data_IF_548847725079
#
_entry.id   IF_548847725079
#
_cell.length_a   1.000
_cell.length_b   1.000
_cell.length_c   1.000
_cell.angle_alpha   90.00
_cell.angle_beta   90.00
_cell.angle_gamma   90.00
#
_symmetry.space_group_name_H-M   'P 1'
#
loop_
_entity.id
_entity.type
_entity.pdbx_description
1 polymer ?
#
# COMPACT_ATOMS: atom_id res chain seq x y z
N UNK A 1 34.08 23.36 30.66
CA UNK A 1 33.67 22.91 29.09
C UNK A 1 32.21 22.21 29.25
N UNK A 2 31.29 22.66 28.13
CA UNK A 2 30.32 22.33 28.49
C UNK A 2 30.24 20.77 27.01
N UNK A 3 29.69 20.09 27.68
CA UNK A 3 29.40 18.82 26.92
C UNK A 3 28.90 18.93 25.29
N UNK A 4 28.98 18.56 24.48
CA UNK A 4 28.81 18.57 23.21
C UNK A 4 27.93 17.44 22.87
N UNK A 5 26.33 17.87 23.15
CA UNK A 5 25.53 17.31 22.82
C UNK A 5 25.54 16.61 21.36
N UNK A 6 25.41 15.05 21.61
CA UNK A 6 25.67 14.08 20.51
C UNK A 6 23.98 14.51 19.85
N UNK A 7 23.86 15.05 18.37
CA UNK A 7 22.79 14.77 18.09
C UNK A 7 22.87 13.66 17.28
N UNK A 8 21.75 12.47 17.32
CA UNK A 8 20.97 11.83 16.91
C UNK A 8 21.23 11.36 15.70
N UNK A 9 21.72 11.30 15.17
CA UNK A 9 21.29 10.60 13.72
C UNK A 9 20.04 10.93 12.85
N UNK A 10 19.62 11.68 12.15
CA UNK A 10 18.37 12.00 11.35
C UNK A 10 18.87 10.86 10.43
N UNK A 11 17.02 10.25 10.65
CA UNK A 11 16.91 9.05 9.43
C UNK A 11 18.05 9.38 8.34
N UNK A 12 19.33 9.69 7.67
CA UNK A 12 19.71 9.80 6.37
C UNK A 12 18.76 8.63 5.22
N UNK A 13 18.29 8.68 4.92
CA UNK A 13 17.15 8.24 3.85
C UNK A 13 18.09 8.27 2.53
N UNK A 14 18.79 7.56 2.41
CA UNK A 14 19.87 7.66 0.76
C UNK A 14 18.85 8.01 -0.35
N UNK A 15 19.64 8.75 -1.35
CA UNK A 15 19.11 9.34 -2.10
C UNK A 15 18.10 7.99 -2.88
N UNK A 16 18.65 6.82 -3.24
CA UNK A 16 17.60 5.60 -3.80
C UNK A 16 16.32 5.52 -3.06
N UNK A 17 16.18 5.56 -1.53
CA UNK A 17 15.16 5.09 -1.11
C UNK A 17 14.21 6.75 -1.29
N UNK A 18 14.56 7.76 -0.97
CA UNK A 18 13.43 8.90 -1.45
C UNK A 18 13.34 8.57 -2.57
N UNK A 19 13.66 8.83 -3.71
CA UNK A 19 13.56 8.14 -5.14
C UNK A 19 12.21 7.12 -4.85
N UNK A 20 12.48 6.13 -4.40
CA UNK A 20 11.22 5.24 -4.63
C UNK A 20 10.60 5.40 -3.46
N UNK A 21 10.65 5.94 -2.73
CA UNK A 21 9.48 6.43 -1.95
C UNK A 21 8.55 7.49 -2.72
N UNK A 22 9.21 8.63 -3.72
CA UNK A 22 8.11 9.58 -4.30
C UNK A 22 7.23 9.22 -5.01
N UNK A 23 8.37 8.33 -5.83
CA UNK A 23 7.82 7.41 -6.93
C UNK A 23 6.93 6.27 -7.05
N UNK A 24 6.83 5.66 -5.66
CA UNK A 24 6.29 5.06 -5.04
C UNK A 24 4.53 5.47 -5.07
N UNK A 25 4.43 7.03 -3.73
CA UNK A 25 3.49 7.00 -3.76
C UNK A 25 3.22 7.85 -5.15
N UNK A 26 4.07 8.30 -5.79
CA UNK A 26 3.08 8.82 -7.31
C UNK A 26 1.78 8.16 -8.10
N UNK A 27 2.78 6.85 -8.10
CA UNK A 27 2.18 5.21 -8.67
C UNK A 27 1.15 4.88 -7.93
N UNK A 28 1.10 4.66 -6.70
CA UNK A 28 -0.25 4.54 -5.70
C UNK A 28 -1.01 5.32 -5.84
N UNK A 29 -0.80 6.71 -5.62
CA UNK A 29 -1.70 8.07 -5.83
C UNK A 29 -2.57 8.55 -7.02
N UNK A 30 -1.97 7.23 -8.28
CA UNK A 30 -2.77 7.57 -9.92
C UNK A 30 -2.22 9.06 -10.07
N UNK A 31 -1.06 9.58 -9.60
CA UNK A 31 -0.43 10.84 -10.02
C UNK A 31 0.41 10.31 -11.65
N UNK A 32 0.96 9.41 -11.42
CA UNK A 32 1.59 8.63 -12.67
C UNK A 32 0.73 7.83 -13.25
N UNK A 33 -0.11 7.73 -13.87
CA UNK A 33 -0.75 6.81 -14.72
C UNK A 33 -0.74 5.62 -15.11
N UNK A 34 -1.42 4.59 -14.98
CA UNK A 34 -1.01 3.10 -15.48
C UNK A 34 -0.41 3.04 -16.63
N UNK A 35 0.29 2.36 -17.48
CA UNK A 35 1.14 2.47 -18.89
C UNK A 35 2.16 3.45 -19.01
N UNK A 36 1.97 4.68 -18.06
CA UNK A 36 3.02 5.68 -18.07
C UNK A 36 4.48 5.13 -18.16
N UNK A 37 5.37 5.78 -19.54
CA UNK A 37 6.80 5.51 -19.27
C UNK A 37 7.48 6.43 -18.45
N UNK A 38 8.61 6.08 -17.88
CA UNK A 38 9.05 6.69 -16.96
C UNK A 38 10.32 7.01 -17.61
N UNK A 39 10.96 8.54 -17.72
CA UNK A 39 12.24 8.98 -18.03
C UNK A 39 12.92 9.73 -17.08
N UNK A 40 13.80 8.53 -16.95
CA UNK A 40 15.15 8.54 -15.85
C UNK A 40 15.61 9.97 -16.09
N UNK A 41 15.79 10.85 -17.12
CA UNK A 41 16.71 11.87 -16.94
C UNK A 41 15.28 12.88 -16.52
N UNK A 42 14.10 13.19 -17.07
CA UNK A 42 13.42 13.56 -16.39
C UNK A 42 12.72 13.47 -14.73
N UNK A 43 13.09 12.39 -14.24
CA UNK A 43 12.73 12.05 -12.89
C UNK A 43 14.26 12.22 -11.77
N UNK A 44 15.41 12.58 -12.06
CA UNK A 44 16.88 13.08 -12.21
C UNK A 44 16.76 13.94 -11.77
N UNK A 45 16.27 15.05 -12.98
CA UNK A 45 16.23 16.79 -13.10
C UNK A 45 15.30 17.10 -12.02
N UNK A 46 14.13 16.41 -11.77
CA UNK A 46 13.30 16.99 -10.91
C UNK A 46 13.35 16.76 -9.61
N UNK A 47 13.94 15.64 -9.39
CA UNK A 47 14.58 15.53 -7.74
C UNK A 47 15.92 15.66 -7.35
N UNK A 48 16.47 16.38 -8.30
CA UNK A 48 17.80 17.40 -8.27
C UNK A 48 19.28 15.93 -7.73
N UNK A 49 18.79 14.59 -8.43
CA UNK A 49 19.67 13.57 -8.08
C UNK A 49 20.21 13.39 -9.37
N UNK A 50 21.59 12.53 -9.49
CA UNK A 50 21.86 12.04 -10.67
C UNK A 50 20.89 10.82 -11.01
N UNK A 51 21.65 10.13 -11.81
CA UNK A 51 20.77 8.96 -12.46
C UNK A 51 20.89 7.52 -11.42
N UNK A 52 21.68 7.52 -11.17
CA UNK A 52 21.99 5.64 -10.84
C UNK A 52 21.04 5.77 -9.55
N UNK A 53 20.90 6.48 -8.68
CA UNK A 53 19.92 6.52 -7.47
C UNK A 53 18.01 6.07 -8.24
N UNK A 54 18.24 6.68 -9.21
CA UNK A 54 16.60 6.96 -9.94
C UNK A 54 16.58 5.27 -10.44
N UNK A 55 17.16 4.64 -11.10
CA UNK A 55 17.48 3.83 -11.64
C UNK A 55 17.72 2.62 -11.04
N UNK A 56 18.27 2.58 -9.31
CA UNK A 56 18.38 1.83 -8.62
C UNK A 56 16.82 1.79 -7.97
N UNK A 57 15.91 3.07 -7.44
CA UNK A 57 14.73 2.96 -7.24
C UNK A 57 13.39 2.37 -8.49
N UNK A 58 13.63 2.64 -9.70
CA UNK A 58 13.27 1.59 -10.69
C UNK A 58 13.25 0.25 -10.61
N UNK A 59 14.30 -0.28 -10.41
CA UNK A 59 14.68 -1.38 -10.77
C UNK A 59 13.65 -2.42 -9.10
N UNK A 60 13.49 -1.70 -7.71
CA UNK A 60 13.67 -1.92 -6.63
C UNK A 60 11.36 -1.78 -7.03
N UNK A 61 11.12 -0.83 -7.87
CA UNK A 61 9.56 -0.76 -8.25
C UNK A 61 9.12 -1.65 -9.08
N UNK A 62 10.04 -2.43 -9.77
CA UNK A 62 10.10 -3.15 -10.64
C UNK A 62 9.55 -4.62 -10.21
N UNK A 63 10.53 -4.89 -9.25
CA UNK A 63 10.55 -5.91 -8.28
C UNK A 63 9.42 -5.93 -7.28
N UNK A 64 9.21 -4.27 -7.06
CA UNK A 64 7.92 -4.66 -6.10
C UNK A 64 6.02 -4.72 -7.41
N UNK A 65 6.28 -4.89 -8.21
CA UNK A 65 5.30 -5.18 -9.77
C UNK A 65 4.94 -3.97 -9.73
N UNK A 66 4.85 -2.84 -9.41
CA UNK A 66 4.84 -1.01 -9.71
C UNK A 66 5.01 -0.52 -11.16
N UNK A 67 6.43 -1.34 -11.69
CA UNK A 67 6.86 -1.20 -12.78
C UNK A 67 7.19 -2.09 -13.63
N UNK A 68 7.37 -2.24 -14.94
CA UNK A 68 7.60 -3.40 -16.23
C UNK A 68 8.82 -2.49 -16.91
N UNK A 69 10.14 -3.41 -17.00
CA UNK A 69 10.58 -3.26 -17.77
C UNK A 69 10.82 -3.84 -18.79
N UNK A 70 10.87 -3.37 -20.20
CA UNK A 70 11.05 -3.25 -21.57
C UNK A 70 11.98 -3.28 -22.89
N UNK A 71 13.05 -3.80 -22.85
CA UNK A 71 14.24 -3.67 -23.43
C UNK A 71 14.26 -2.80 -24.85
N UNK A 72 13.31 -2.34 -25.43
CA UNK A 72 13.28 -1.41 -26.32
C UNK A 72 12.66 -0.05 -26.04
N UNK A 73 12.07 -0.18 -24.77
CA UNK A 73 11.15 0.74 -24.39
C UNK A 73 11.43 1.49 -23.04
N UNK A 74 12.35 1.07 -22.31
CA UNK A 74 12.53 1.21 -20.65
C UNK A 74 11.89 0.85 -19.80
N UNK A 75 11.28 1.52 -18.69
CA UNK A 75 10.74 1.60 -17.55
C UNK A 75 9.18 2.16 -18.05
N UNK A 76 7.53 1.34 -17.42
CA UNK A 76 6.28 1.60 -17.67
C UNK A 76 5.84 0.96 -16.41
N UNK A 77 4.80 2.15 -15.70
CA UNK A 77 4.10 1.90 -14.90
C UNK A 77 3.09 0.39 -14.96
N UNK A 78 3.03 -0.52 -14.47
CA UNK A 78 2.20 -1.69 -14.56
C UNK A 78 0.67 -1.00 -14.81
N UNK A 79 0.30 -2.05 -15.77
CA UNK A 79 -1.67 -2.20 -15.40
C UNK A 79 -1.89 -2.21 -14.43
N UNK A 80 -3.10 -1.58 -14.32
CA UNK A 80 -4.03 -1.91 -13.06
C UNK A 80 -4.27 -3.21 -13.03
N UNK A 81 -4.95 -4.33 -11.93
CA UNK A 81 -5.54 -5.46 -11.79
C UNK A 81 -6.72 -5.26 -12.61
N UNK A 82 -7.59 -6.09 -13.62
CA UNK A 82 -8.76 -6.55 -14.16
C UNK A 82 -8.96 -6.98 -12.83
N UNK A 83 -11.14 -7.52 -12.70
CA UNK A 83 -11.43 -7.79 -12.01
C UNK A 83 -11.27 -9.49 -11.29
N UNK A 84 -10.86 -9.95 -12.34
CA UNK A 84 -9.81 -11.58 -12.60
C UNK A 84 -8.42 -11.45 -11.73
N UNK A 85 -7.91 -10.68 -12.09
CA UNK A 85 -6.59 -10.58 -11.22
C UNK A 85 -6.71 -9.85 -9.87
N UNK A 86 -7.81 -8.97 -9.75
CA UNK A 86 -7.88 -8.56 -8.39
C UNK A 86 -8.90 -9.91 -7.47
N UNK A 87 -10.16 -10.81 -8.21
CA UNK A 87 -10.18 -12.17 -7.49
C UNK A 87 -9.31 -13.14 -6.93
N UNK A 88 -8.16 -12.99 -7.88
CA UNK A 88 -7.14 -13.70 -7.13
C UNK A 88 -6.74 -13.49 -6.23
N UNK A 89 -6.06 -12.15 -6.12
CA UNK A 89 -5.41 -11.66 -5.07
C UNK A 89 -5.81 -11.64 -3.62
N UNK A 90 -7.48 -11.63 -3.39
CA UNK A 90 -8.00 -11.94 -2.74
C UNK A 90 -8.73 -12.83 -2.41
N UNK A 91 -8.23 -14.14 -3.39
CA UNK A 91 -8.46 -15.77 -2.92
C UNK A 91 -7.16 -15.96 -2.06
N UNK A 92 -5.98 -15.44 -3.02
CA UNK A 92 -4.72 -15.81 -1.62
C UNK A 92 -4.65 -14.92 0.00
N UNK A 93 -5.48 -13.90 0.10
CA UNK A 93 -5.37 -12.87 1.20
C UNK A 93 -5.99 -14.08 1.97
N UNK A 94 -7.17 -14.64 1.48
CA UNK A 94 -8.24 -15.21 2.17
C UNK A 94 -7.79 -16.49 2.93
N UNK A 95 -6.81 -17.16 2.11
CA UNK A 95 -6.48 -18.74 2.13
C UNK A 95 -5.04 -18.31 3.42
N UNK A 96 -4.46 -16.97 3.40
CA UNK A 96 -3.50 -16.76 4.47
C UNK A 96 -3.82 -15.93 5.86
N UNK A 97 -4.24 -14.86 5.60
CA UNK A 97 -4.04 -13.97 6.77
C UNK A 97 -5.45 -14.48 7.57
N UNK A 98 -6.24 -14.66 7.36
CA UNK A 98 -7.42 -15.62 8.56
C UNK A 98 -6.87 -16.59 9.28
N UNK A 99 -5.58 -17.71 8.52
CA UNK A 99 -4.80 -18.38 9.17
C UNK A 99 -3.71 -17.66 9.91
N UNK A 100 -3.31 -16.96 9.47
CA UNK A 100 -2.25 -16.09 10.50
C UNK A 100 -3.04 -15.00 11.51
N UNK A 101 -4.14 -14.46 11.88
CA UNK A 101 -4.80 -13.92 12.38
C UNK A 101 -5.24 -14.95 13.67
N UNK A 102 -5.67 -16.11 13.12
CA UNK A 102 -6.38 -17.21 14.39
C UNK A 102 -4.64 -17.38 15.06
N UNK A 103 -3.97 -17.89 14.23
CA UNK A 103 -2.24 -17.78 14.79
C UNK A 103 -1.88 -17.27 16.02
N UNK A 104 -1.70 -15.43 15.55
CA UNK A 104 -1.11 -14.88 16.16
C UNK A 104 -2.47 -14.07 17.77
N UNK A 105 -3.42 -14.86 17.70
CA UNK A 105 -4.69 -14.67 18.74
C UNK A 105 -4.26 -16.22 19.75
N UNK A 106 -3.44 -17.05 19.16
CA UNK A 106 -3.29 -17.98 20.53
C UNK A 106 -2.58 -18.31 21.90
N UNK A 107 -1.77 -17.05 21.71
CA UNK A 107 -0.96 -17.00 23.21
C UNK A 107 -1.04 -15.47 23.57
N UNK A 108 -1.28 -14.78 24.81
CA UNK A 108 -1.70 -14.02 24.85
C UNK A 108 -0.22 -12.64 25.74
N UNK A 109 1.24 -13.79 25.67
CA UNK A 109 2.06 -13.54 25.84
C UNK A 109 3.12 -12.73 24.87
N UNK A 110 2.53 -12.86 23.46
CA UNK A 110 3.57 -13.46 22.20
C UNK A 110 2.73 -12.45 20.94
N UNK A 111 1.63 -12.51 21.33
CA UNK A 111 0.56 -12.08 20.53
C UNK A 111 0.89 -10.58 20.05
N UNK A 112 0.82 -10.16 18.92
CA UNK A 112 1.18 -8.04 18.55
C UNK A 112 0.32 -7.59 19.10
N UNK A 113 -0.26 -7.77 20.06
CA UNK A 113 -1.99 -6.66 20.52
C UNK A 113 -1.11 -5.66 20.76
N UNK A 114 0.12 -4.91 21.76
CA UNK A 114 0.58 -4.09 21.61
C UNK A 114 0.88 -3.07 20.50
N UNK A 115 2.08 -3.89 19.40
CA UNK A 115 1.61 -3.18 18.01
C UNK A 115 0.89 -2.81 17.47
N UNK A 116 -0.03 -3.78 17.43
CA UNK A 116 -1.10 -3.21 16.75
C UNK A 116 -2.35 -2.48 16.82
N UNK A 117 -2.32 -2.19 18.42
CA UNK A 117 -3.08 -1.09 19.27
C UNK A 117 -2.37 0.24 18.60
N UNK A 118 -0.72 0.41 19.13
CA UNK A 118 -0.07 1.50 18.83
C UNK A 118 -0.34 2.49 17.31
N UNK A 119 -0.70 1.06 16.18
CA UNK A 119 -0.71 1.52 14.60
C UNK A 119 -2.21 2.04 14.60
N UNK A 120 -3.27 1.65 15.38
CA UNK A 120 -4.59 2.07 15.12
C UNK A 120 -4.52 3.15 15.62
N UNK A 121 -4.11 3.44 16.73
CA UNK A 121 -4.58 4.64 17.44
C UNK A 121 -3.37 5.88 16.78
N UNK A 122 -2.15 5.73 15.71
CA UNK A 122 -1.81 6.38 15.23
C UNK A 122 -2.41 6.74 14.15
N UNK A 123 -3.01 5.81 12.92
CA UNK A 123 -3.98 5.51 12.38
C UNK A 123 -5.43 6.48 12.83
N UNK A 124 -6.08 6.19 13.91
CA UNK A 124 -7.01 7.44 13.89
C UNK A 124 -6.55 8.80 14.27
N UNK A 125 -5.45 8.83 14.82
CA UNK A 125 -4.50 10.41 14.89
C UNK A 125 -4.20 11.12 13.36
N UNK A 126 -4.22 10.05 12.37
CA UNK A 126 -4.17 10.55 10.95
C UNK A 126 -4.76 10.95 9.92
N UNK A 127 -5.96 10.46 10.45
CA UNK A 127 -7.35 10.56 9.94
C UNK A 127 -8.23 11.78 10.54
N UNK A 128 -8.13 11.70 12.04
CA UNK A 128 -9.12 12.78 12.44
C UNK A 128 -8.96 14.01 12.11
N UNK A 129 -10.49 14.37 11.33
CA UNK A 129 -10.30 15.92 11.22
C UNK A 129 -10.10 16.02 9.35
N UNK A 130 -9.97 15.00 8.70
CA UNK A 130 -9.39 14.85 7.80
C UNK A 130 -10.33 14.35 6.72
N UNK A 131 -10.82 14.90 5.42
CA UNK A 131 -11.33 14.36 4.48
C UNK A 131 -10.68 13.37 3.70
N UNK A 132 -9.54 13.56 2.57
CA UNK A 132 -9.39 12.33 2.09
C UNK A 132 -7.97 11.45 2.74
N UNK A 133 -8.05 10.66 2.98
CA UNK A 133 -6.94 10.64 4.06
C UNK A 133 -5.99 9.08 2.69
N UNK A 134 -6.01 8.89 1.68
CA UNK A 134 -5.98 7.72 0.73
C UNK A 134 -4.62 7.28 1.34
N UNK A 135 -3.92 7.71 1.46
CA UNK A 135 -2.13 7.49 1.56
C UNK A 135 -2.11 6.95 3.10
N UNK A 136 -2.42 7.57 4.03
CA UNK A 136 -2.64 7.32 5.06
C UNK A 136 -3.43 5.80 5.46
N UNK A 137 -4.21 5.93 4.85
CA UNK A 137 -4.97 4.53 4.51
C UNK A 137 -3.99 3.33 3.86
N UNK A 138 -3.66 3.29 2.61
CA UNK A 138 -2.73 2.64 1.99
C UNK A 138 -1.75 2.34 3.51
N UNK A 139 -0.71 3.22 3.74
CA UNK A 139 0.57 2.91 4.94
C UNK A 139 -0.14 2.10 5.80
N UNK A 140 -1.24 2.45 6.61
CA UNK A 140 -1.86 1.63 7.58
C UNK A 140 -2.34 0.17 7.31
N UNK A 141 -3.04 -0.35 6.61
CA UNK A 141 -3.15 -0.92 6.15
C UNK A 141 -2.40 -2.21 5.42
N UNK A 142 -1.21 -1.84 5.26
CA UNK A 142 -0.32 -2.60 4.79
C UNK A 142 0.97 -2.86 6.42
N UNK A 143 0.54 -2.20 7.31
CA UNK A 143 1.58 -2.02 8.50
C UNK A 143 1.01 -2.73 9.44
N UNK A 144 -0.99 -2.61 9.43
CA UNK A 144 -1.80 -3.77 10.16
C UNK A 144 -1.30 -5.18 9.91
N UNK A 145 -1.63 -5.46 8.76
CA UNK A 145 -1.50 -6.54 8.07
C UNK A 145 -0.12 -7.30 8.16
N UNK A 146 0.74 -6.56 8.13
CA UNK A 146 2.20 -6.84 7.75
C UNK A 146 2.47 -7.36 9.43
N UNK A 147 2.10 -6.60 10.34
CA UNK A 147 2.34 -7.03 11.92
C UNK A 147 1.90 -8.52 12.43
N UNK A 148 0.64 -8.84 11.73
CA UNK A 148 0.01 -10.00 12.30
C UNK A 148 0.75 -11.09 11.42
N UNK A 149 1.34 -11.18 10.14
CA UNK A 149 1.58 -11.74 9.21
C UNK A 149 3.10 -12.13 9.81
N UNK A 150 3.43 -11.26 10.28
CA UNK A 150 5.22 -11.31 11.58
C UNK A 150 4.72 -12.14 12.51
N UNK A 151 3.54 -11.73 13.01
CA UNK A 151 3.33 -12.51 14.11
C UNK A 151 3.19 -14.32 14.47
N UNK A 152 3.26 -14.53 12.53
CA UNK A 152 3.08 -15.94 12.43
C UNK A 152 4.16 -16.74 12.69
N UNK A 153 5.39 -15.81 12.54
CA UNK A 153 7.03 -16.30 13.05
C UNK A 153 7.21 -17.38 11.92
N UNK A 154 5.96 -17.56 10.50
CA UNK A 154 6.47 -18.22 9.54
C UNK A 154 7.08 -17.62 8.08
N UNK A 155 8.60 -17.54 8.27
CA UNK A 155 8.93 -16.92 7.08
C UNK A 155 8.93 -16.88 5.91
N UNK A 156 8.05 -18.34 5.29
CA UNK A 156 7.90 -18.63 4.27
C UNK A 156 6.61 -17.80 3.62
N UNK A 157 5.32 -17.71 4.67
CA UNK A 157 4.55 -17.43 4.42
C UNK A 157 4.26 -15.85 4.43
N UNK A 158 5.14 -15.10 5.29
CA UNK A 158 6.03 -13.65 4.97
C UNK A 158 6.50 -13.33 3.83
N UNK A 159 7.15 -13.59 3.57
CA UNK A 159 8.41 -13.80 2.24
C UNK A 159 7.03 -13.76 0.82
N UNK A 160 6.56 -14.82 0.79
CA UNK A 160 5.41 -15.21 -0.60
C UNK A 160 4.42 -13.80 -0.12
N UNK A 161 3.88 -13.89 1.08
CA UNK A 161 2.88 -12.33 1.12
C UNK A 161 3.28 -11.49 0.27
N UNK A 162 4.41 -11.03 1.29
CA UNK A 162 5.41 -9.40 0.40
C UNK A 162 5.50 -9.89 -0.97
N UNK A 163 5.74 -10.71 -1.28
CA UNK A 163 5.83 -10.41 -2.93
C UNK A 163 4.55 -10.50 -3.67
N UNK A 164 3.11 -10.48 -2.88
CA UNK A 164 1.85 -10.10 -3.71
C UNK A 164 1.75 -8.62 -3.83
N UNK A 165 2.37 -8.00 -2.88
CA UNK A 165 2.29 -6.28 -2.92
C UNK A 165 0.45 -6.20 -2.72
N UNK A 166 -0.04 -6.96 -2.34
CA UNK A 166 -1.33 -7.20 -2.19
C UNK A 166 -2.07 -5.62 -1.78
N UNK A 167 -1.77 -4.69 -1.11
CA UNK A 167 -1.92 -3.47 -0.80
C UNK A 167 -1.82 -2.53 -1.29
N UNK A 168 -0.78 -2.27 -1.69
CA UNK A 168 -0.64 -1.72 -3.18
C UNK A 168 -1.64 -1.35 -4.20
N UNK A 169 -1.28 -3.01 -4.73
CA UNK A 169 -2.08 -3.33 -6.25
C UNK A 169 -3.47 -2.81 -5.99
N UNK A 170 -4.14 -3.61 -4.47
CA UNK A 170 -5.47 -3.23 -4.13
C UNK A 170 -5.89 -1.82 -4.12
N UNK A 171 -5.05 -0.55 -3.22
CA UNK A 171 -5.47 0.70 -3.47
C UNK A 171 -5.14 1.40 -4.37
N UNK A 172 -4.19 1.00 -5.94
CA UNK A 172 -3.92 1.51 -7.87
C UNK A 172 -5.94 1.45 -7.97
N UNK A 173 -5.88 0.55 -7.45
CA UNK A 173 -7.45 0.15 -8.05
C UNK A 173 -8.59 1.54 -8.13
N UNK A 174 -8.79 1.73 -6.60
CA UNK A 174 -9.67 2.77 -6.15
C UNK A 174 -9.50 3.39 -4.75
N UNK A 175 -10.07 4.66 -4.71
CA UNK A 175 -10.31 4.55 -3.46
C UNK A 175 -11.42 4.59 -2.64
N UNK A 176 -11.93 3.60 -2.14
CA UNK A 176 -12.82 2.62 -1.89
C UNK A 176 -13.40 3.30 -0.29
N UNK A 177 -12.78 3.26 0.65
CA UNK A 177 -12.43 3.92 1.91
C UNK A 177 -11.98 5.48 1.74
N UNK A 178 -12.61 6.53 1.60
CA UNK A 178 -12.14 7.80 1.34
C UNK A 178 -11.66 8.56 2.79
N UNK A 179 -12.25 7.86 3.88
CA UNK A 179 -12.38 8.54 5.01
C UNK A 179 -11.43 7.60 6.11
N UNK A 180 -11.47 6.33 5.90
CA UNK A 180 -10.54 5.53 6.53
C UNK A 180 -10.96 5.03 7.20
N UNK A 181 -12.27 5.28 7.71
CA UNK A 181 -13.37 4.60 8.39
C UNK A 181 -13.33 3.43 9.36
N UNK A 182 -13.95 2.78 7.61
CA UNK A 182 -14.69 1.57 7.79
C UNK A 182 -13.49 0.52 7.80
N UNK A 183 -11.99 1.17 7.24
CA UNK A 183 -10.79 -0.06 7.80
C UNK A 183 -10.38 0.01 9.03
N UNK A 184 -10.47 1.40 9.52
CA UNK A 184 -10.11 1.70 10.93
C UNK A 184 -11.03 0.39 12.08
N UNK A 185 -12.46 0.53 11.58
CA UNK A 185 -13.02 -0.36 12.61
C UNK A 185 -13.68 -1.72 12.17
N UNK A 186 -12.78 -1.85 11.07
CA UNK A 186 -12.90 -3.76 11.16
C UNK A 186 -11.30 -4.14 11.40
N UNK A 187 -10.56 -3.37 11.50
CA UNK A 187 -9.00 -3.49 12.20
C UNK A 187 -9.22 -3.39 13.59
N UNK A 188 -10.28 -2.67 14.50
CA UNK A 188 -10.62 -2.77 15.59
C UNK A 188 -10.91 -4.11 16.18
N UNK A 189 -11.89 -4.74 15.22
CA UNK A 189 -12.60 -5.83 15.36
C UNK A 189 -12.19 -6.99 15.17
N UNK A 190 -10.51 -7.16 14.67
CA UNK A 190 -9.64 -8.12 14.67
C UNK A 190 -8.46 -7.74 15.55
N UNK A 191 -7.82 -6.49 15.82
CA UNK A 191 -7.16 -6.42 17.04
C UNK A 191 -7.67 -7.16 18.02
N UNK A 192 -8.98 -6.63 18.85
CA UNK A 192 -9.62 -6.86 19.48
C UNK A 192 -9.40 -8.44 20.12
N UNK A 193 -10.09 -9.33 18.90
CA UNK A 193 -10.03 -10.79 18.86
C UNK A 193 -8.77 -11.14 19.24
N UNK A 194 -7.58 -10.59 18.77
CA UNK A 194 -6.26 -11.11 18.98
C UNK A 194 -6.13 -10.83 20.03
N UNK A 195 -5.97 -9.35 21.03
CA UNK A 195 -6.11 -8.88 21.90
C UNK A 195 -6.28 -9.97 23.32
N UNK A 196 -7.71 -10.50 23.07
CA UNK A 196 -8.85 -11.22 23.49
C UNK A 196 -8.56 -12.70 23.66
N UNK A 197 -7.31 -12.97 23.04
CA UNK A 197 -7.09 -14.55 22.60
C UNK A 197 -8.13 -15.43 22.03
N UNK A 198 -8.78 -14.75 20.98
CA UNK A 198 -9.73 -15.37 20.42
C UNK A 198 -9.56 -15.95 18.88
N UNK A 199 -9.10 -17.02 18.88
CA UNK A 199 -8.46 -17.66 17.45
C UNK A 199 -9.48 -17.66 16.60
N UNK A 200 -10.25 -18.11 16.65
CA UNK A 200 -11.52 -18.60 16.01
C UNK A 200 -12.19 -17.36 15.38
N UNK A 201 -12.38 -16.08 16.46
CA UNK A 201 -12.88 -14.94 16.24
C UNK A 201 -12.35 -14.23 15.34
N UNK A 202 -10.78 -13.94 15.55
CA UNK A 202 -9.55 -13.21 15.05
C UNK A 202 -9.56 -14.09 13.37
N UNK A 203 -10.04 -15.26 13.35
CA UNK A 203 -9.78 -15.75 12.12
C UNK A 203 -11.14 -15.65 11.29
N UNK A 204 -12.02 -15.46 12.08
CA UNK A 204 -13.88 -15.08 11.34
C UNK A 204 -13.57 -13.30 10.83
N UNK A 205 -13.10 -12.73 12.11
CA UNK A 205 -13.05 -11.11 10.94
C UNK A 205 -11.94 -10.74 10.44
N UNK A 206 -11.09 -11.19 10.47
CA UNK A 206 -10.04 -11.18 9.57
C UNK A 206 -10.59 -11.79 7.86
N UNK A 207 -11.26 -12.99 7.95
CA UNK A 207 -11.91 -13.65 6.30
C UNK A 207 -13.07 -11.96 6.13
N UNK A 208 -13.94 -11.89 7.31
CA UNK A 208 -14.70 -10.86 6.99
C UNK A 208 -14.39 -9.53 6.64
N UNK A 209 -13.03 -8.88 7.04
CA UNK A 209 -12.96 -7.96 6.63
C UNK A 209 -12.00 -8.11 5.25
N UNK A 210 -11.78 -9.05 4.91
CA UNK A 210 -10.71 -9.14 3.47
C UNK A 210 -12.11 -9.42 2.44
N UNK A 211 -12.86 -9.94 2.82
CA UNK A 211 -14.36 -10.22 1.75
C UNK A 211 -15.11 -8.51 1.81
N UNK A 212 -15.12 -7.91 2.86
CA UNK A 212 -15.69 -6.43 2.61
C UNK A 212 -14.67 -5.68 2.15
N UNK A 213 -13.64 -5.71 2.16
CA UNK A 213 -12.75 -4.69 1.29
C UNK A 213 -12.56 -5.37 -0.27
N UNK A 214 -12.72 -6.74 -0.56
CA UNK A 214 -12.75 -6.98 -1.89
C UNK A 214 -14.17 -6.58 -2.04
N UNK A 215 -15.66 -6.44 -1.88
CA UNK A 215 -16.78 -6.09 -2.96
C UNK A 215 -16.41 -4.92 -2.73
N UNK A 216 -16.14 -3.97 -2.03
CA UNK A 216 -15.85 -2.27 -1.82
C UNK A 216 -14.98 -2.22 -3.25
N UNK A 217 -13.88 -2.72 -3.32
CA UNK A 217 -12.63 -2.81 -4.48
C UNK A 217 -13.46 -3.14 -6.14
N UNK A 218 -14.25 -4.15 -5.78
CA UNK A 218 -15.02 -4.61 -7.06
C UNK A 218 -15.46 -4.14 -7.19
N UNK A 219 -16.96 -2.66 -6.62
CA UNK A 219 -17.73 -1.70 -7.33
C UNK A 219 -16.93 -0.75 -8.43
N UNK A 220 -15.62 -0.49 -8.09
CA UNK A 220 -14.70 0.27 -8.81
C UNK A 220 -15.26 -0.40 -10.51
N UNK A 221 -15.16 -1.47 -10.39
CA UNK A 221 -15.57 -2.17 -12.26
C UNK A 221 -17.04 -2.43 -12.64
N UNK A 222 -18.01 -1.94 -11.29
CA UNK A 222 -19.36 -2.07 -11.61
C UNK A 222 -19.82 -0.28 -12.53
N UNK A 223 -18.97 0.32 -12.27
CA UNK A 223 -19.30 1.58 -12.16
C UNK A 223 -18.81 2.60 -13.16
N UNK A 224 -17.62 1.42 -14.02
CA UNK A 224 -17.33 2.28 -14.56
C UNK A 224 -17.48 1.35 -16.34
N UNK A 225 -18.15 1.97 -17.21
CA UNK A 225 -18.34 1.47 -18.71
C UNK A 225 -17.05 2.43 -19.67
N UNK A 226 -16.47 3.20 -19.01
CA UNK A 226 -14.71 3.51 -19.87
C UNK A 226 -13.46 3.34 -19.04
N UNK A 227 -12.76 3.17 -19.17
CA UNK A 227 -11.58 3.41 -18.54
C UNK A 227 -11.30 5.00 -18.44
N UNK A 228 -11.73 5.93 -18.85
CA UNK A 228 -11.21 7.39 -19.06
C UNK A 228 -11.75 8.21 -17.95
N UNK A 229 -12.92 7.67 -17.46
CA UNK A 229 -13.63 8.18 -16.01
C UNK A 229 -12.17 8.22 -15.19
N UNK A 230 -11.66 7.05 -14.37
CA UNK A 230 -10.99 6.67 -13.49
C UNK A 230 -9.74 7.61 -13.28
N UNK A 231 -9.35 8.47 -14.67
CA UNK A 231 -8.28 9.21 -14.27
C UNK A 231 -9.11 10.90 -14.69
N UNK A 232 -8.81 11.46 -13.40
CA UNK A 232 -9.77 12.41 -13.40
C UNK A 232 -9.17 13.62 -14.14
N UNK A 233 -10.09 14.13 -15.52
CA UNK A 233 -9.75 14.53 -16.58
C UNK A 233 -9.35 16.37 -15.96
N UNK A 234 -8.08 16.58 -15.48
CA UNK A 234 -8.03 17.99 -15.54
C UNK A 234 -8.15 18.20 -17.33
N UNK A 235 -9.17 19.11 -17.76
CA UNK A 235 -9.23 19.89 -18.90
C UNK A 235 -8.12 20.71 -19.05
N UNK A 236 -7.21 20.15 -19.70
CA UNK A 236 -5.90 21.22 -20.28
C UNK A 236 -6.02 21.31 -21.78
N UNK A 237 -6.95 22.71 -21.95
CA UNK A 237 -7.18 23.73 -23.01
C UNK A 237 -5.77 23.38 -23.81
N UNK A 238 -5.59 22.69 -24.73
CA UNK A 238 -3.78 23.06 -25.52
C UNK A 238 -3.95 24.75 -25.92
N UNK A 239 -3.18 25.28 -26.06
CA UNK A 239 -3.38 26.55 -26.90
C UNK A 239 -3.06 26.26 -28.49
N UNK A 240 -3.83 26.63 -29.13
CA UNK A 240 -3.76 26.64 -30.85
C UNK A 240 -3.18 27.34 -31.35
N UNK A 241 -1.27 27.03 -31.76
CA UNK A 241 -0.48 27.09 -32.40
C UNK A 241 -0.65 27.08 -34.18
N UNK A 242 -1.62 28.48 -34.36
CA UNK A 242 -1.21 28.65 -36.19
C UNK A 242 -0.65 30.16 -35.90
N UNK A 243 0.27 29.85 -36.66
CA UNK A 243 1.28 31.47 -37.22
C UNK A 243 2.73 30.70 -37.39
#
# INVERSE_FOLDING_TARGET
MPGEALLEPEDVRTAPTQVYATLRFQIAGGEIPPGTHININAVARNLGVSQTPVREALQKLEGDGLLVYRAARGYATTPILDLKGLRSLFEFRLLVEPWVARSAAVDGLSNPSGTLKEELDEFQRRIDGRGEVRHETLEHDARFHNVIIAASGNSVVGQAYAQTHCHLHVFRLYPVDIEGTATLEEHRDVWKAIHDCQPDEAEHLMAKHIMASFERSARAFSTTSTPEKLLGGTDRRQPSMVG
#
